data_IF_876343165785
#
_entry.id   IF_876343165785
#
_cell.length_a   1.000
_cell.length_b   1.000
_cell.length_c   1.000
_cell.angle_alpha   90.00
_cell.angle_beta   90.00
_cell.angle_gamma   90.00
#
_symmetry.space_group_name_H-M   'P 1'
#
loop_
_entity.id
_entity.type
_entity.pdbx_description
1 polymer ?
#
# COMPACT_ATOMS: atom_id res chain seq x y z
N UNK A 1 14.74 4.98 1.76
CA UNK A 1 15.30 4.46 0.52
C UNK A 1 16.09 4.99 -0.21
N UNK A 2 15.81 5.78 -0.94
CA UNK A 2 16.88 6.75 -1.85
C UNK A 2 17.94 7.20 -1.03
N UNK A 3 18.04 7.87 0.16
CA UNK A 3 19.03 8.07 0.93
C UNK A 3 19.84 6.95 1.53
N UNK A 4 19.51 6.01 1.81
CA UNK A 4 20.06 5.00 2.41
C UNK A 4 21.13 4.12 1.25
N UNK A 5 20.43 3.93 -0.18
CA UNK A 5 20.59 3.22 -1.26
C UNK A 5 21.98 3.98 -2.01
N UNK A 6 21.69 5.48 -1.53
CA UNK A 6 22.60 6.33 -2.14
C UNK A 6 23.82 6.18 -1.40
N UNK A 7 23.50 6.37 0.23
CA UNK A 7 24.60 6.23 0.92
C UNK A 7 25.92 4.89 0.86
N UNK A 8 25.22 3.72 0.73
CA UNK A 8 25.65 2.77 0.43
C UNK A 8 26.49 2.53 -0.40
N UNK A 9 26.11 3.15 -1.92
CA UNK A 9 26.85 3.55 -3.28
C UNK A 9 27.60 4.35 -2.81
N UNK A 10 27.98 4.92 -2.02
CA UNK A 10 29.07 6.10 -1.93
C UNK A 10 29.94 5.06 -0.59
N UNK A 11 29.19 4.91 -0.23
CA UNK A 11 30.69 3.89 0.86
C UNK A 11 30.98 2.48 0.34
N UNK A 12 30.22 1.79 -1.05
CA UNK A 12 31.08 0.59 -1.76
C UNK A 12 32.00 1.49 -2.56
N UNK A 13 31.77 2.35 -3.50
CA UNK A 13 32.88 3.00 -4.28
C UNK A 13 33.89 3.95 -3.94
N UNK A 14 33.72 4.86 -2.83
CA UNK A 14 34.53 5.60 -2.25
C UNK A 14 35.62 5.28 -0.97
N UNK A 15 34.87 4.33 0.00
CA UNK A 15 35.57 3.94 1.31
C UNK A 15 35.95 2.04 0.52
N UNK A 16 35.01 1.02 -0.23
CA UNK A 16 35.38 0.18 -0.44
C UNK A 16 35.07 -0.67 1.06
N UNK A 17 33.80 -0.08 1.34
CA UNK A 17 32.94 -0.58 2.90
C UNK A 17 31.80 -1.13 2.01
N UNK A 18 30.72 -1.67 2.99
CA UNK A 18 29.13 -1.52 2.96
C UNK A 18 28.32 -2.07 4.03
N UNK A 19 27.40 -1.77 4.16
CA UNK A 19 26.51 -2.19 5.34
C UNK A 19 25.57 -3.07 4.65
N UNK A 20 25.75 -4.01 5.38
CA UNK A 20 24.91 -5.30 5.49
C UNK A 20 22.98 -5.07 5.62
N UNK A 21 23.39 -4.14 6.42
CA UNK A 21 22.03 -3.90 7.34
C UNK A 21 20.95 -3.08 6.15
N UNK A 22 21.98 -2.17 5.71
CA UNK A 22 21.15 -1.29 4.69
C UNK A 22 20.35 -2.04 3.47
N UNK A 23 21.04 -3.58 2.69
CA UNK A 23 20.32 -3.80 1.92
C UNK A 23 19.27 -4.70 2.56
N UNK A 24 19.40 -5.07 3.48
CA UNK A 24 17.75 -5.74 4.27
C UNK A 24 16.59 -4.66 4.62
N UNK A 25 17.30 -3.96 5.14
CA UNK A 25 16.70 -2.51 5.44
C UNK A 25 15.87 -2.23 4.01
N UNK A 26 16.64 -1.85 3.06
CA UNK A 26 15.86 -1.44 1.96
C UNK A 26 15.04 -2.72 1.00
N UNK A 27 15.22 -3.45 1.16
CA UNK A 27 13.94 -4.60 0.77
C UNK A 27 12.95 -4.67 1.41
N UNK A 28 13.06 -4.47 3.28
CA UNK A 28 11.93 -4.19 3.45
C UNK A 28 11.05 -3.07 3.51
N UNK A 29 11.54 -2.43 3.46
CA UNK A 29 11.27 -0.95 3.21
C UNK A 29 10.46 -0.60 1.60
N UNK A 30 11.16 -1.28 0.89
CA UNK A 30 10.47 -1.42 -0.60
C UNK A 30 9.30 -2.12 -0.51
N UNK A 31 8.66 -3.19 -0.22
CA UNK A 31 7.68 -4.09 0.18
C UNK A 31 6.87 -3.57 0.90
N UNK A 32 6.94 -2.36 2.28
CA UNK A 32 6.21 -1.30 2.45
C UNK A 32 5.62 -0.59 1.87
N UNK A 33 6.65 0.65 0.93
CA UNK A 33 6.17 1.31 -0.04
C UNK A 33 5.16 1.05 -1.33
N UNK A 34 5.69 -0.20 -1.81
CA UNK A 34 5.01 -1.06 -3.30
C UNK A 34 3.55 -1.70 -2.40
N UNK A 35 3.21 -1.98 -1.43
CA UNK A 35 1.99 -2.42 -1.09
C UNK A 35 1.05 -1.08 -0.51
N UNK A 36 1.55 -0.43 -0.11
CA UNK A 36 0.84 1.16 0.33
C UNK A 36 0.55 1.76 -0.84
N UNK A 37 1.61 1.65 -1.96
CA UNK A 37 1.17 2.41 -3.04
C UNK A 37 0.46 1.57 -3.70
N UNK A 38 0.43 0.54 -4.11
CA UNK A 38 -0.59 -0.33 -4.97
C UNK A 38 -1.95 -0.24 -4.02
N UNK A 39 -2.08 -0.04 -3.17
CA UNK A 39 -3.43 0.30 -2.45
C UNK A 39 -3.99 2.02 -2.44
N UNK A 40 -3.00 2.70 -2.14
CA UNK A 40 -3.10 3.98 -3.00
C UNK A 40 -3.47 4.33 -4.27
N UNK A 41 -2.83 3.61 -5.38
CA UNK A 41 -3.39 3.74 -7.01
C UNK A 41 -4.06 3.29 -7.19
N UNK A 42 -4.86 2.18 -6.60
CA UNK A 42 -6.61 1.45 -6.75
C UNK A 42 -7.06 3.03 -5.83
N UNK A 43 -6.90 4.06 -5.01
CA UNK A 43 -8.03 5.06 -4.46
C UNK A 43 -8.12 5.88 -5.45
N UNK A 44 -6.88 6.36 -6.16
CA UNK A 44 -6.86 7.10 -7.38
C UNK A 44 -6.57 7.08 -8.63
N UNK A 45 -7.22 5.62 -8.72
CA UNK A 45 -7.78 5.52 -10.16
C UNK A 45 -6.19 4.86 -11.21
N UNK A 46 -5.55 5.20 -10.57
CA UNK A 46 -3.98 4.68 -11.25
C UNK A 46 -4.09 3.88 -12.55
N UNK A 47 -4.87 3.22 -12.90
CA UNK A 47 -4.98 1.75 -13.72
C UNK A 47 -5.39 2.01 -14.97
N UNK A 48 -5.05 2.79 -15.43
CA UNK A 48 -4.63 3.26 -16.77
C UNK A 48 -4.69 2.28 -17.94
N UNK A 49 -4.24 1.40 -17.79
CA UNK A 49 -4.19 0.50 -19.20
C UNK A 49 -5.55 -0.52 -19.35
N UNK A 50 -6.10 -0.39 -17.89
CA UNK A 50 -7.55 -1.38 -18.04
C UNK A 50 -8.26 -0.63 -18.42
N UNK A 51 -8.26 1.04 -17.82
CA UNK A 51 -9.37 1.95 -18.46
C UNK A 51 -9.23 2.16 -19.99
N UNK A 52 -8.22 2.61 -20.15
CA UNK A 52 -8.34 2.35 -22.07
C UNK A 52 -8.84 1.34 -22.58
N UNK A 53 -9.24 0.33 -22.46
CA UNK A 53 -9.34 -0.97 -22.95
C UNK A 53 -10.83 -0.69 -23.06
N UNK A 54 -11.38 -0.72 -21.72
CA UNK A 54 -13.09 -0.10 -21.04
C UNK A 54 -13.63 0.54 -21.65
N UNK A 55 -12.97 1.42 -21.80
CA UNK A 55 -13.21 2.88 -22.45
C UNK A 55 -13.57 3.24 -23.76
N UNK A 56 -13.30 1.68 -24.23
CA UNK A 56 -13.88 2.01 -25.86
C UNK A 56 -15.40 0.41 -25.79
N UNK A 57 -15.86 0.09 -24.46
CA UNK A 57 -16.75 -0.36 -24.46
C UNK A 57 -18.28 0.75 -24.50
N UNK A 58 -19.15 0.00 -25.08
CA UNK A 58 -20.40 0.94 -24.72
C UNK A 58 -21.21 0.93 -23.50
N UNK A 59 -21.63 1.45 -22.67
CA UNK A 59 -22.00 2.09 -21.12
C UNK A 59 -22.39 0.45 -20.43
N UNK A 60 -23.39 -0.10 -20.64
CA UNK A 60 -23.91 -1.47 -20.35
C UNK A 60 -22.68 -2.31 -20.50
N UNK A 61 -22.14 -3.41 -21.58
CA UNK A 61 -20.57 -4.18 -21.41
C UNK A 61 -19.25 -3.50 -20.43
N UNK A 62 -19.68 -2.14 -20.42
CA UNK A 62 -18.50 -1.45 -19.72
C UNK A 62 -18.89 -1.75 -18.63
N UNK A 63 -19.82 -1.72 -17.74
CA UNK A 63 -19.97 -1.69 -16.12
C UNK A 63 -19.69 -3.25 -15.61
N UNK A 64 -20.61 -4.28 -17.02
CA UNK A 64 -20.20 -5.70 -16.30
C UNK A 64 -19.07 -6.21 -16.04
N UNK A 65 -17.84 -5.87 -17.18
CA UNK A 65 -16.35 -5.72 -17.21
C UNK A 65 -15.73 -5.41 -16.17
N UNK A 66 -15.99 -4.08 -15.75
CA UNK A 66 -15.64 -3.67 -14.44
C UNK A 66 -15.47 -4.40 -13.49
N UNK A 67 -17.12 -5.05 -13.28
CA UNK A 67 -17.54 -5.35 -12.04
C UNK A 67 -16.81 -7.17 -12.00
N UNK A 68 -16.37 -7.72 -13.36
CA UNK A 68 -15.91 -8.82 -12.82
C UNK A 68 -14.54 -8.76 -12.82
N UNK A 69 -13.87 -8.07 -13.77
CA UNK A 69 -12.59 -7.61 -12.99
C UNK A 69 -12.31 -7.06 -12.10
N UNK A 70 -13.32 -6.33 -11.50
CA UNK A 70 -12.96 -6.08 -9.73
C UNK A 70 -13.47 -7.20 -8.60
N UNK A 71 -14.45 -8.24 -9.50
CA UNK A 71 -14.38 -9.42 -7.97
C UNK A 71 -13.30 -10.14 -8.13
N UNK A 72 -12.85 -10.36 -9.57
CA UNK A 72 -11.40 -11.70 -9.60
C UNK A 72 -10.53 -10.65 -9.07
N UNK A 73 -10.27 -9.38 -8.57
CA UNK A 73 -9.05 -8.92 -7.54
C UNK A 73 -9.35 -8.74 -6.43
N UNK A 74 -10.78 -9.12 -5.95
CA UNK A 74 -10.63 -9.12 -4.45
C UNK A 74 -10.57 -10.67 -4.06
N UNK A 75 -11.05 -11.50 -5.12
CA UNK A 75 -10.29 -12.86 -4.78
C UNK A 75 -9.19 -13.36 -4.65
N UNK A 76 -8.60 -12.94 -6.01
CA UNK A 76 -7.27 -12.69 -5.82
C UNK A 76 -6.46 -11.97 -4.27
N UNK A 77 -6.63 -10.73 -4.25
CA UNK A 77 -6.41 -10.36 -2.77
C UNK A 77 -6.77 -11.15 -1.67
N UNK A 78 -7.97 -11.93 -1.49
CA UNK A 78 -8.43 -13.24 -0.38
C UNK A 78 -7.42 -14.46 -0.69
N UNK A 79 -6.82 -14.29 -2.01
CA UNK A 79 -5.84 -15.78 -1.80
C UNK A 79 -4.63 -15.49 -0.82
N UNK A 80 -3.96 -14.11 -1.50
CA UNK A 80 -2.84 -14.05 -1.22
C UNK A 80 -3.03 -13.19 0.42
N UNK A 81 -4.27 -12.94 0.97
CA UNK A 81 -4.24 -12.59 2.78
C UNK A 81 -4.35 -13.77 3.23
N UNK A 82 -4.98 -15.16 2.50
CA UNK A 82 -4.72 -16.36 3.50
C UNK A 82 -3.04 -17.07 2.79
N UNK A 83 -2.53 -17.28 2.40
CA UNK A 83 -1.30 -17.19 2.00
C UNK A 83 -0.41 -16.60 2.99
N UNK A 84 -0.56 -15.25 3.25
CA UNK A 84 -0.07 -14.13 4.31
C UNK A 84 -0.12 -14.20 5.41
N UNK A 85 -1.16 -15.33 5.52
CA UNK A 85 -1.79 -15.42 7.51
C UNK A 85 -1.06 -16.81 7.72
N UNK A 86 -0.63 -17.92 6.89
CA UNK A 86 0.21 -18.86 7.03
C UNK A 86 1.16 -19.17 6.64
N UNK A 87 2.10 -17.68 5.83
CA UNK A 87 3.24 -17.50 6.15
C UNK A 87 3.82 -17.42 7.06
N UNK A 88 2.71 -16.26 7.79
CA UNK A 88 3.37 -15.44 8.95
C UNK A 88 3.27 -15.94 10.14
N UNK A 89 2.06 -17.14 10.07
CA UNK A 89 2.27 -17.93 11.52
C UNK A 89 3.00 -19.27 11.33
N UNK A 90 4.23 -19.25 9.79
CA UNK A 90 5.03 -20.61 10.19
C UNK A 90 6.29 -19.58 10.37
N UNK A 91 6.02 -18.42 9.81
CA UNK A 91 7.34 -17.23 10.62
C UNK A 91 7.78 -17.27 11.72
N UNK A 92 6.44 -16.97 12.55
CA UNK A 92 5.99 -16.79 14.30
C UNK A 92 6.50 -17.91 14.80
N UNK A 93 5.87 -18.92 14.72
CA UNK A 93 6.35 -20.44 15.33
C UNK A 93 7.43 -21.18 15.21
N UNK A 94 8.47 -20.65 14.14
CA UNK A 94 9.75 -21.39 13.79
C UNK A 94 10.51 -19.91 15.01
N UNK A 95 10.11 -19.05 14.49
CA UNK A 95 11.09 -17.31 15.34
C UNK A 95 12.24 -17.31 14.29
N UNK A 96 12.22 -17.12 13.51
CA UNK A 96 13.16 -16.42 12.24
C UNK A 96 14.15 -15.47 12.65
N UNK A 97 15.06 -14.88 12.99
CA UNK A 97 15.38 -13.22 13.20
C UNK A 97 15.43 -13.13 11.61
N UNK A 98 15.85 -11.85 11.20
CA UNK A 98 16.95 -11.20 10.35
C UNK A 98 17.72 -11.21 10.59
N UNK A 99 18.90 -11.66 9.19
CA UNK A 99 19.74 -11.81 9.26
C UNK A 99 21.02 -10.16 9.97
N UNK A 100 20.59 -9.05 9.23
CA UNK A 100 21.50 -7.84 9.50
C UNK A 100 21.25 -7.12 10.21
N UNK A 101 19.62 -6.94 10.91
CA UNK A 101 18.98 -5.85 11.61
C UNK A 101 18.85 -6.04 12.66
N UNK A 102 19.42 -5.53 13.44
CA UNK A 102 19.21 -5.84 15.32
C UNK A 102 18.36 -4.85 15.91
N UNK A 103 17.42 -4.60 16.85
CA UNK A 103 17.15 -3.68 17.86
C UNK A 103 17.90 -2.92 18.04
N UNK A 104 17.62 -1.57 18.61
CA UNK A 104 18.44 -0.83 19.18
C UNK A 104 18.75 -1.89 20.71
N UNK A 105 19.83 -1.52 21.14
CA UNK A 105 20.40 -2.09 22.64
C UNK A 105 19.65 -1.42 23.94
N UNK A 106 19.06 -0.54 24.16
CA UNK A 106 18.12 0.07 24.67
C UNK A 106 17.02 -0.21 24.72
N UNK A 107 16.42 -0.67 23.48
CA UNK A 107 15.33 -1.14 23.60
C UNK A 107 15.37 -2.87 24.40
N UNK A 108 16.14 -3.58 23.75
CA UNK A 108 16.44 -4.67 24.37
C UNK A 108 16.64 -5.36 25.36
N UNK A 109 17.51 -4.30 25.72
CA UNK A 109 17.84 -4.14 27.83
C UNK A 109 16.46 -4.10 28.71
N UNK A 110 15.43 -3.48 27.85
CA UNK A 110 14.51 -3.48 28.71
C UNK A 110 13.20 -4.21 28.76
N UNK A 111 13.14 -5.07 27.88
CA UNK A 111 12.62 -6.06 27.43
C UNK A 111 12.54 -7.27 28.87
N UNK A 112 11.87 -7.97 29.35
CA UNK A 112 11.99 -9.41 30.07
C UNK A 112 12.01 -10.57 28.83
N UNK A 113 13.13 -10.81 28.86
CA UNK A 113 13.72 -12.11 28.26
C UNK A 113 12.81 -13.13 27.99
N UNK A 114 11.75 -13.41 29.11
CA UNK A 114 11.01 -14.41 28.93
C UNK A 114 9.26 -14.05 28.02
N UNK A 115 8.95 -12.28 28.23
CA UNK A 115 8.46 -12.01 27.33
C UNK A 115 9.00 -11.64 25.93
N UNK A 116 10.45 -11.24 25.70
CA UNK A 116 10.72 -11.18 24.17
C UNK A 116 10.80 -12.27 23.37
N UNK A 117 11.02 -13.79 24.10
CA UNK A 117 11.00 -14.94 23.51
C UNK A 117 9.65 -15.52 23.06
N UNK A 118 9.07 -15.44 24.45
CA UNK A 118 7.40 -15.90 24.34
C UNK A 118 6.95 -15.25 22.75
N UNK A 119 6.33 -14.00 23.27
CA UNK A 119 5.34 -13.20 22.46
C UNK A 119 6.22 -12.26 21.25
N UNK A 120 7.41 -12.04 21.65
CA UNK A 120 7.67 -11.55 19.94
C UNK A 120 9.07 -12.26 19.67
N UNK A 121 9.06 -12.75 20.04
CA UNK A 121 10.45 -14.14 19.34
C UNK A 121 11.32 -13.39 18.95
N UNK A 122 11.95 -12.68 19.84
CA UNK A 122 13.13 -11.69 19.97
C UNK A 122 14.02 -12.30 20.50
N UNK A 123 15.59 -12.96 20.31
CA UNK A 123 16.50 -13.81 21.32
C UNK A 123 17.20 -12.42 21.70
N UNK A 124 16.78 -12.08 23.27
CA UNK A 124 17.66 -11.01 23.72
C UNK A 124 19.11 -10.99 23.65
N UNK A 125 19.70 -12.72 24.02
CA UNK A 125 20.75 -12.87 24.75
C UNK A 125 21.79 -12.74 22.47
N UNK A 126 21.15 -12.88 21.65
CA UNK A 126 21.57 -12.39 20.15
C UNK A 126 21.48 -11.25 19.80
N UNK A 127 21.43 -10.24 21.12
CA UNK A 127 21.73 -8.48 20.59
C UNK A 127 20.06 -8.46 20.01
N UNK A 128 19.01 -8.90 20.51
CA UNK A 128 17.78 -8.72 19.52
C UNK A 128 17.54 -8.38 18.29
N UNK A 129 17.69 -9.72 17.33
CA UNK A 129 17.53 -9.52 15.90
C UNK A 129 16.04 -9.18 15.74
N UNK A 130 15.40 -8.20 14.69
CA UNK A 130 14.22 -8.32 14.56
C UNK A 130 14.04 -9.24 13.79
N UNK A 131 12.60 -9.85 14.15
CA UNK A 131 11.68 -11.28 13.78
C UNK A 131 10.94 -10.84 12.39
N UNK A 132 11.59 -12.09 10.96
CA UNK A 132 11.31 -11.57 10.28
C UNK A 132 9.33 -11.92 10.06
N UNK A 133 8.85 -12.88 10.83
CA UNK A 133 7.44 -12.07 10.67
C UNK A 133 6.84 -10.53 11.35
N UNK A 134 7.72 -9.74 11.84
CA UNK A 134 7.65 -8.27 11.90
C UNK A 134 7.61 -7.57 10.69
N UNK A 135 8.82 -7.71 10.52
CA UNK A 135 9.46 -7.24 8.76
C UNK A 135 7.95 -7.49 7.67
N UNK A 136 8.14 -8.82 7.64
CA UNK A 136 6.82 -9.62 6.45
C UNK A 136 5.29 -9.47 6.72
N UNK A 137 5.21 -8.74 7.88
CA UNK A 137 3.90 -8.11 8.87
C UNK A 137 2.86 -7.38 7.53
N UNK A 138 4.13 -6.80 6.50
CA UNK A 138 3.52 -5.92 5.88
C UNK A 138 2.21 -6.46 4.81
N UNK A 139 2.66 -7.68 4.17
CA UNK A 139 1.94 -8.99 3.79
C UNK A 139 0.26 -8.82 3.99
N UNK A 140 -0.21 -8.98 5.38
CA UNK A 140 -1.20 -9.09 5.64
C UNK A 140 -1.40 -7.69 5.84
N UNK A 141 -1.28 -6.48 6.49
CA UNK A 141 -1.72 -5.47 6.07
C UNK A 141 -1.72 -4.57 5.29
N UNK A 142 -0.68 -4.98 4.16
CA UNK A 142 -0.83 -4.53 2.62
C UNK A 142 -1.56 -5.24 1.95
N UNK A 143 -2.38 -6.47 1.93
CA UNK A 143 -2.99 -6.68 1.50
C UNK A 143 -4.51 -6.80 1.92
N UNK A 144 -4.31 -6.45 2.89
CA UNK A 144 -5.52 -6.24 3.72
C UNK A 144 -6.22 -4.34 3.06
N UNK A 145 -5.53 -3.78 3.49
CA UNK A 145 -5.69 -2.53 2.62
C UNK A 145 -6.01 -3.05 1.19
N UNK A 146 -5.24 -3.32 0.38
CA UNK A 146 -5.26 -3.60 -1.48
C UNK A 146 -6.82 -4.07 -0.83
N UNK A 147 -7.20 -5.22 -0.38
CA UNK A 147 -8.59 -5.59 -0.56
C UNK A 147 -9.82 -4.98 -0.37
N UNK A 148 -9.33 -4.24 0.59
CA UNK A 148 -10.78 -3.39 1.37
C UNK A 148 -10.82 -2.39 0.26
N UNK A 149 -10.06 -1.74 -0.35
CA UNK A 149 -10.03 -0.74 -1.62
C UNK A 149 -10.94 -1.89 -2.67
N UNK A 150 -10.36 -3.07 -3.20
CA UNK A 150 -10.85 -3.40 -4.14
C UNK A 150 -12.38 -3.86 -4.07
N UNK A 151 -13.17 -3.82 -2.49
CA UNK A 151 -14.34 -4.59 -2.00
C UNK A 151 -14.95 -2.87 -2.11
N UNK A 152 -14.48 -1.69 -1.82
CA UNK A 152 -14.89 -0.63 -2.19
C UNK A 152 -15.63 0.03 -3.34
N UNK A 153 -14.43 -0.44 -4.11
CA UNK A 153 -15.02 -0.02 -5.57
C UNK A 153 -15.52 -0.88 -6.66
N UNK A 154 -15.56 -2.56 -5.86
CA UNK A 154 -16.73 -3.64 -6.23
C UNK A 154 -18.20 -2.96 -6.02
N UNK A 155 -18.19 -2.52 -4.94
CA UNK A 155 -19.73 -1.98 -3.97
C UNK A 155 -20.20 -0.69 -5.02
N UNK A 156 -19.14 0.08 -5.49
CA UNK A 156 -19.69 1.30 -5.72
C UNK A 156 -19.85 1.26 -7.33
N UNK A 157 -19.12 0.35 -7.92
CA UNK A 157 -19.59 -0.62 -9.66
C UNK A 157 -20.97 -0.99 -9.38
N UNK A 158 -21.17 -2.18 -8.42
CA UNK A 158 -22.66 -2.52 -8.49
C UNK A 158 -23.76 -1.76 -7.94
N UNK A 159 -23.23 -0.44 -6.94
CA UNK A 159 -24.68 0.46 -6.79
C UNK A 159 -24.92 1.03 -8.23
N UNK A 160 -23.84 0.98 -9.02
CA UNK A 160 -23.76 2.11 -10.14
C UNK A 160 -23.40 3.80 -10.04
N UNK A 161 -22.99 3.69 -9.04
CA UNK A 161 -22.29 5.02 -8.97
C UNK A 161 -20.99 5.26 -9.95
N UNK A 162 -20.01 4.55 -10.53
CA UNK A 162 -18.80 4.14 -11.31
C UNK A 162 -19.60 3.22 -12.16
N UNK A 163 -18.94 3.96 -13.37
CA UNK A 163 -18.93 2.72 -14.72
C UNK A 163 -17.40 1.87 -15.37
N UNK A 164 -16.73 2.66 -14.41
CA UNK A 164 -15.31 2.26 -14.79
C UNK A 164 -14.61 1.97 -12.94
N UNK A 165 -13.14 1.57 -13.59
CA UNK A 165 -12.31 1.89 -12.12
C UNK A 165 -11.87 3.17 -11.53
N UNK A 166 -12.71 3.99 -12.01
CA UNK A 166 -12.00 5.79 -11.26
C UNK A 166 -13.29 5.87 -10.03
N UNK A 167 -12.65 5.99 -8.84
CA UNK A 167 -13.67 6.08 -7.49
C UNK A 167 -14.17 7.37 -7.40
N UNK A 168 -15.16 7.16 -7.27
CA UNK A 168 -16.29 8.33 -7.06
C UNK A 168 -16.37 9.60 -6.41
N UNK A 169 -15.07 9.84 -5.72
CA UNK A 169 -15.03 10.72 -4.84
C UNK A 169 -14.82 11.76 -6.10
N UNK A 170 -13.85 11.19 -6.48
CA UNK A 170 -13.66 12.62 -8.18
C UNK A 170 -14.50 12.92 -9.04
N UNK A 171 -15.63 12.03 -9.53
CA UNK A 171 -16.80 12.52 -9.82
C UNK A 171 -17.50 13.60 -8.89
N UNK A 172 -17.21 13.15 -7.77
CA UNK A 172 -18.15 14.53 -6.61
C UNK A 172 -17.52 16.01 -6.58
N UNK A 173 -15.91 15.32 -6.83
CA UNK A 173 -15.23 16.67 -7.04
C UNK A 173 -14.71 17.24 -8.18
N UNK A 174 -15.03 16.80 -9.23
CA UNK A 174 -15.43 17.40 -10.51
C UNK A 174 -16.90 18.34 -10.57
N UNK A 175 -18.43 17.60 -9.73
CA UNK A 175 -19.34 18.28 -10.00
C UNK A 175 -18.98 19.74 -8.60
N UNK A 176 -18.38 19.54 -7.92
CA UNK A 176 -18.22 20.76 -6.77
C UNK A 176 -16.89 22.00 -7.57
N UNK A 177 -16.28 21.51 -8.39
CA UNK A 177 -15.69 22.12 -9.01
C UNK A 177 -15.92 22.92 -10.29
N UNK A 178 -16.99 22.39 -11.11
CA UNK A 178 -18.16 23.02 -12.35
C UNK A 178 -19.08 23.87 -11.61
N UNK A 179 -19.63 23.37 -9.88
CA UNK A 179 -20.40 24.38 -8.93
C UNK A 179 -19.51 25.70 -8.76
N UNK A 180 -18.56 25.43 -8.16
CA UNK A 180 -17.48 26.70 -7.83
C UNK A 180 -16.95 27.87 -9.10
N UNK A 181 -16.99 27.02 -10.04
CA UNK A 181 -16.82 27.51 -11.86
C UNK A 181 -18.17 28.36 -12.10
N UNK A 182 -19.19 27.40 -12.00
CA UNK A 182 -20.65 28.56 -12.31
C UNK A 182 -20.79 29.48 -11.51
N UNK A 183 -20.19 29.89 -10.38
CA UNK A 183 -20.46 30.26 -9.22
C UNK A 183 -19.50 31.69 -9.09
N UNK A 184 -18.43 31.26 -9.72
CA UNK A 184 -17.56 32.12 -10.28
C UNK A 184 -17.75 33.25 -11.34
N UNK A 185 -18.50 32.43 -12.39
CA UNK A 185 -18.81 33.06 -13.97
C UNK A 185 -20.00 34.01 -13.37
N UNK A 186 -20.89 34.16 -12.39
CA UNK A 186 -21.95 34.62 -12.02
C UNK A 186 -22.16 35.44 -10.90
N UNK A 187 -20.71 35.63 -10.36
CA UNK A 187 -20.37 36.60 -9.75
C UNK A 187 -19.33 37.81 -10.60
N UNK A 188 -19.08 37.24 -11.46
CA UNK A 188 -18.43 38.24 -12.41
C UNK A 188 -19.04 38.47 -13.70
N UNK A 189 -19.94 38.59 -14.31
CA UNK A 189 -21.07 39.24 -14.81
C UNK A 189 -22.26 40.56 -13.99
N UNK A 190 -22.37 39.49 -12.81
CA UNK A 190 -22.98 40.73 -11.87
C UNK A 190 -22.00 42.05 -11.57
N UNK A 191 -20.57 41.56 -11.37
CA UNK A 191 -20.00 42.94 -11.35
C UNK A 191 -19.43 43.80 -12.32
N UNK A 192 -20.34 43.67 -13.77
CA UNK A 192 -19.78 44.05 -15.02
C UNK A 192 -20.58 44.90 -15.26
N UNK A 193 -22.15 44.75 -14.54
CA UNK A 193 -23.62 45.80 -14.59
C UNK A 193 -23.51 46.67 -14.03
N UNK A 194 -22.92 46.80 -12.90
CA UNK A 194 -22.47 47.61 -12.04
C UNK A 194 -21.67 48.89 -12.27
N UNK A 195 -21.05 48.74 -13.63
CA UNK A 195 -20.19 49.98 -13.76
C UNK A 195 -20.74 50.61 -15.41
#
# INVERSE_FOLDING_TARGET
MTLLVFGEVIARFFFNTGFLWIQELTLTFCGWFVLFGMSYGVKVGAHIGVDAFVNTLSPGPKRLVALFASILCVIYCGLFLKGSWDYLSQMYQIGLPMEDIDLPAFIVHQLDPDFAWEVLKIDVEDNGPVPVWMSQSILLIGFSMLAWRFIQLTIAIFKGEVDGFKLADEAKESMHLIDDAAQTATKNTHNKDDK
#
